data_IF_672586786749
#
_entry.id   IF_672586786749
#
_cell.length_a   1.000
_cell.length_b   1.000
_cell.length_c   1.000
_cell.angle_alpha   90.00
_cell.angle_beta   90.00
_cell.angle_gamma   90.00
#
_symmetry.space_group_name_H-M   'P 1'
#
loop_
_entity.id
_entity.type
_entity.pdbx_description
1 polymer ?
#
# COMPACT_ATOMS: atom_id res chain seq x y z
N UNK A 1 1.49 -15.85 -45.56
CA UNK A 1 1.09 -14.59 -45.55
C UNK A 1 0.66 -15.10 -43.86
N UNK A 2 -0.40 -16.31 -43.88
CA UNK A 2 -0.65 -16.09 -42.42
C UNK A 2 0.64 -16.82 -40.93
N UNK A 3 0.96 -17.65 -41.78
CA UNK A 3 2.41 -18.18 -41.11
C UNK A 3 3.46 -17.41 -40.69
N UNK A 4 3.50 -16.26 -41.19
CA UNK A 4 4.62 -15.48 -40.94
C UNK A 4 4.17 -14.57 -39.72
N UNK A 5 2.80 -13.97 -39.88
CA UNK A 5 2.57 -13.65 -38.72
C UNK A 5 2.21 -14.19 -37.40
N UNK A 6 2.09 -15.19 -37.37
CA UNK A 6 1.38 -16.52 -36.06
C UNK A 6 2.79 -16.64 -35.66
N UNK A 7 4.17 -16.26 -36.22
CA UNK A 7 5.84 -16.49 -35.85
C UNK A 7 6.24 -15.61 -35.26
N UNK A 8 5.80 -14.12 -36.59
CA UNK A 8 6.04 -13.18 -35.62
C UNK A 8 5.52 -12.64 -34.53
N UNK A 9 3.98 -12.92 -34.13
CA UNK A 9 3.28 -12.72 -32.85
C UNK A 9 3.82 -13.79 -31.78
N UNK A 10 4.25 -15.15 -31.74
CA UNK A 10 5.10 -16.14 -30.80
C UNK A 10 6.15 -15.24 -30.78
N UNK A 11 7.09 -14.76 -31.32
CA UNK A 11 8.11 -14.27 -31.15
C UNK A 11 7.81 -13.12 -30.40
N UNK A 12 6.88 -12.10 -30.19
CA UNK A 12 6.43 -10.85 -29.33
C UNK A 12 6.28 -11.20 -28.42
N UNK A 13 5.19 -12.27 -28.39
CA UNK A 13 4.61 -12.51 -26.99
C UNK A 13 5.82 -13.47 -26.18
N UNK A 14 6.96 -14.09 -26.84
CA UNK A 14 7.66 -14.77 -25.92
C UNK A 14 8.75 -13.44 -25.56
N UNK A 15 9.12 -12.72 -26.05
CA UNK A 15 10.39 -11.21 -25.81
C UNK A 15 9.27 -10.43 -24.56
N UNK A 16 8.04 -10.57 -24.86
CA UNK A 16 7.20 -9.99 -23.40
C UNK A 16 7.32 -10.74 -22.41
N UNK A 17 6.97 -12.14 -22.39
CA UNK A 17 7.02 -12.43 -21.40
C UNK A 17 8.61 -12.87 -20.89
N UNK A 18 9.34 -12.74 -21.22
CA UNK A 18 11.33 -12.55 -20.93
C UNK A 18 10.94 -11.33 -20.38
N UNK A 19 10.91 -10.16 -20.64
CA UNK A 19 10.87 -8.88 -19.97
C UNK A 19 10.19 -8.61 -18.56
N UNK A 20 9.13 -9.74 -18.20
CA UNK A 20 8.58 -10.10 -17.21
C UNK A 20 9.19 -10.63 -15.93
N UNK A 21 9.92 -11.64 -16.62
CA UNK A 21 10.74 -12.16 -15.88
C UNK A 21 11.92 -11.27 -15.41
N UNK A 22 12.35 -10.61 -16.20
CA UNK A 22 13.90 -10.20 -15.80
C UNK A 22 13.51 -9.09 -15.22
N UNK A 23 12.17 -8.29 -15.01
CA UNK A 23 11.71 -7.10 -13.73
C UNK A 23 11.06 -8.06 -12.80
N UNK A 24 10.73 -9.52 -12.82
CA UNK A 24 10.56 -10.00 -11.31
C UNK A 24 11.70 -10.09 -10.39
N UNK A 25 13.07 -10.86 -11.16
CA UNK A 25 14.26 -11.32 -10.71
C UNK A 25 15.05 -9.70 -10.70
N UNK A 26 15.00 -8.52 -10.61
CA UNK A 26 14.92 -6.96 -10.36
C UNK A 26 14.65 -7.01 -9.02
N UNK A 27 13.21 -7.21 -8.89
CA UNK A 27 12.32 -7.13 -7.88
C UNK A 27 12.93 -7.90 -6.73
N UNK A 28 13.13 -9.01 -6.79
CA UNK A 28 13.59 -9.90 -5.94
C UNK A 28 14.74 -10.09 -4.92
N UNK A 29 15.70 -9.48 -6.24
CA UNK A 29 17.35 -9.01 -5.38
C UNK A 29 16.96 -7.70 -5.20
N UNK A 30 16.28 -6.66 -4.88
CA UNK A 30 15.95 -5.62 -4.21
C UNK A 30 15.22 -5.60 -3.25
N UNK A 31 13.97 -6.82 -3.17
CA UNK A 31 13.95 -7.26 -1.82
C UNK A 31 14.41 -8.11 -0.91
N UNK A 32 15.57 -8.14 -1.37
CA UNK A 32 16.30 -9.45 -0.48
C UNK A 32 18.08 -8.45 -0.17
N UNK A 33 17.82 -7.64 -0.79
CA UNK A 33 18.53 -6.07 -0.63
C UNK A 33 18.37 -5.47 0.53
N UNK A 34 19.34 -5.50 1.88
CA UNK A 34 19.09 -4.85 3.01
C UNK A 34 18.56 -2.88 2.45
N UNK A 35 18.85 -2.88 1.93
CA UNK A 35 18.09 -1.40 1.51
C UNK A 35 16.98 -1.19 1.55
N UNK A 36 16.48 -1.71 1.32
CA UNK A 36 14.71 -1.39 1.26
C UNK A 36 13.84 -2.86 2.86
N UNK A 37 14.88 -3.12 3.24
CA UNK A 37 14.71 -4.10 4.52
C UNK A 37 13.88 -3.06 5.17
N UNK A 38 12.25 -3.87 5.73
CA UNK A 38 11.64 -2.79 7.15
C UNK A 38 11.73 -3.57 8.57
N UNK A 39 11.81 -2.86 9.19
CA UNK A 39 11.93 -3.67 10.67
C UNK A 39 10.57 -3.02 11.58
N UNK A 40 10.68 -4.39 12.20
CA UNK A 40 9.47 -4.14 13.79
C UNK A 40 9.86 -2.94 14.30
N UNK A 41 9.74 -1.64 13.79
CA UNK A 41 10.29 -0.11 14.41
C UNK A 41 9.49 -0.07 15.85
N UNK A 42 8.31 -0.23 15.60
CA UNK A 42 7.37 0.44 16.43
C UNK A 42 7.33 -0.87 17.62
N UNK A 43 7.31 -2.29 17.67
CA UNK A 43 7.62 -3.01 18.30
C UNK A 43 9.14 -3.11 19.16
N UNK A 44 9.97 -2.65 18.38
CA UNK A 44 10.92 -2.52 19.11
C UNK A 44 11.59 -1.13 19.89
N UNK A 45 11.11 -0.38 19.26
CA UNK A 45 10.45 1.20 20.79
C UNK A 45 9.94 0.65 21.77
N UNK A 46 8.89 -0.38 21.83
CA UNK A 46 8.67 -0.08 23.05
C UNK A 46 9.30 -1.17 24.13
N UNK A 47 9.94 -1.60 23.36
CA UNK A 47 11.46 -2.02 24.18
C UNK A 47 12.30 -1.33 25.06
N UNK A 48 12.32 -0.53 23.78
CA UNK A 48 13.56 0.83 24.26
C UNK A 48 12.92 1.45 25.59
N UNK A 49 11.60 1.92 25.22
CA UNK A 49 10.93 2.49 26.18
C UNK A 49 10.22 1.97 27.35
N UNK A 50 10.29 0.76 27.55
CA UNK A 50 9.77 0.05 28.76
C UNK A 50 11.32 0.16 29.48
N UNK A 51 12.38 0.04 29.22
CA UNK A 51 13.45 0.29 30.14
C UNK A 51 13.44 1.99 30.69
N UNK A 52 13.04 2.90 30.25
CA UNK A 52 12.96 4.15 30.19
C UNK A 52 11.55 4.96 31.18
N UNK A 53 10.95 4.41 31.87
CA UNK A 53 9.71 4.79 32.66
C UNK A 53 8.63 5.47 31.96
N UNK A 54 8.34 5.56 29.94
CA UNK A 54 7.46 6.46 29.97
C UNK A 54 6.29 4.85 29.18
N UNK A 55 5.39 5.10 29.60
CA UNK A 55 4.31 4.33 29.13
C UNK A 55 4.33 4.32 27.30
N UNK A 56 4.90 3.47 27.18
CA UNK A 56 5.01 2.78 25.32
C UNK A 56 3.76 2.02 25.32
N UNK A 57 2.60 2.69 24.48
CA UNK A 57 1.35 2.40 24.53
C UNK A 57 1.17 1.73 22.67
N UNK A 58 2.12 0.60 22.10
CA UNK A 58 2.38 0.00 20.88
C UNK A 58 1.01 0.17 19.97
N UNK A 59 0.09 -0.77 20.90
CA UNK A 59 -1.40 -0.35 20.60
C UNK A 59 -1.69 1.22 19.55
N UNK A 60 -1.13 2.10 20.71
CA UNK A 60 -1.68 3.66 19.90
C UNK A 60 -0.85 3.95 19.06
N UNK A 61 -0.08 3.62 18.92
CA UNK A 61 1.23 3.81 17.69
C UNK A 61 0.84 2.95 16.55
N UNK A 62 0.38 1.69 16.53
CA UNK A 62 -0.24 0.92 15.70
C UNK A 62 -1.10 1.77 14.76
N UNK A 63 -2.10 1.92 15.82
CA UNK A 63 -3.69 2.63 15.34
C UNK A 63 -3.32 3.48 14.52
N UNK A 64 -2.09 4.52 15.49
CA UNK A 64 -1.81 5.80 14.29
C UNK A 64 -1.10 5.75 13.10
N UNK A 65 -0.71 4.28 12.69
CA UNK A 65 -0.09 3.85 11.60
C UNK A 65 -1.40 3.62 10.82
N UNK A 66 -2.31 3.24 11.00
CA UNK A 66 -3.88 2.22 10.91
C UNK A 66 -4.43 3.58 10.43
N UNK A 67 -4.43 4.82 11.07
CA UNK A 67 -5.55 6.14 10.90
C UNK A 67 -4.44 6.88 9.91
N UNK A 68 -3.11 6.86 9.66
CA UNK A 68 -2.38 7.19 8.46
C UNK A 68 -2.41 6.91 7.20
N UNK A 69 -2.61 5.78 7.44
CA UNK A 69 -3.05 4.52 5.67
C UNK A 69 -4.35 5.12 5.07
N UNK A 70 -5.07 5.18 5.84
CA UNK A 70 -6.48 5.34 5.55
C UNK A 70 -6.83 6.83 5.21
N UNK A 71 -5.91 7.48 6.06
CA UNK A 71 -6.11 8.92 5.64
C UNK A 71 -5.57 9.26 4.33
N UNK A 72 -4.20 8.88 3.83
CA UNK A 72 -3.46 8.68 2.36
C UNK A 72 -4.24 8.43 1.35
N UNK A 73 -5.07 6.75 1.47
CA UNK A 73 -6.27 6.32 1.12
C UNK A 73 -6.77 7.46 0.18
N UNK A 74 -7.92 8.33 1.43
CA UNK A 74 -8.42 9.05 1.15
C UNK A 74 -8.16 10.37 0.32
N UNK A 75 -7.51 10.98 0.61
CA UNK A 75 -6.57 11.98 -0.14
C UNK A 75 -5.96 11.56 -1.56
N UNK A 76 -5.40 10.49 -2.03
CA UNK A 76 -5.58 10.03 -3.13
C UNK A 76 -6.91 9.66 -3.94
N UNK A 77 -7.12 9.40 -3.47
CA UNK A 77 -9.25 9.27 -3.27
C UNK A 77 -10.07 10.68 -4.49
N UNK A 78 -9.64 11.50 -3.00
CA UNK A 78 -10.05 13.06 -3.27
C UNK A 78 -9.05 13.84 -4.57
N UNK A 79 -8.27 13.73 -4.79
CA UNK A 79 -7.46 13.94 -6.29
C UNK A 79 -7.26 13.01 -6.68
N UNK A 80 -8.26 12.29 -7.39
CA UNK A 80 -8.16 10.94 -8.17
C UNK A 80 -6.94 10.60 -8.56
N UNK A 81 -5.80 10.27 -7.47
CA UNK A 81 -4.29 10.03 -8.20
C UNK A 81 -4.22 8.14 -7.87
N UNK A 82 -3.71 7.84 -8.48
CA UNK A 82 -3.13 6.10 -8.45
C UNK A 82 -3.25 6.04 -6.33
N UNK A 83 -3.77 5.01 -6.17
CA UNK A 83 -4.25 3.92 -5.20
C UNK A 83 -2.74 3.10 -4.50
N UNK A 84 -2.24 3.03 -5.63
CA UNK A 84 -0.55 2.24 -5.44
C UNK A 84 0.63 3.37 -5.10
N UNK A 85 -0.27 4.25 -5.39
CA UNK A 85 0.94 5.47 -4.73
C UNK A 85 0.84 5.61 -3.19
N UNK A 86 -0.48 4.83 -2.42
CA UNK A 86 -0.23 5.04 -0.69
C UNK A 86 0.53 4.07 -0.92
N UNK A 87 0.76 2.85 -1.41
CA UNK A 87 1.45 1.93 -1.31
C UNK A 87 3.06 2.11 -1.29
N UNK A 88 3.59 3.08 -1.89
CA UNK A 88 4.88 3.77 -1.74
C UNK A 88 4.74 4.17 -1.10
N UNK A 89 4.09 5.83 -0.47
CA UNK A 89 3.98 5.96 0.19
C UNK A 89 4.40 5.65 1.32
N UNK A 90 3.76 4.39 2.09
CA UNK A 90 3.66 3.73 3.27
C UNK A 90 5.13 3.05 3.76
N UNK A 91 5.35 2.03 2.36
CA UNK A 91 7.16 1.79 1.94
C UNK A 91 8.31 2.83 3.01
N UNK A 92 8.03 4.16 2.25
CA UNK A 92 8.82 5.31 2.46
C UNK A 92 8.90 5.87 3.85
N UNK A 93 7.42 5.36 4.41
CA UNK A 93 7.29 5.49 5.81
C UNK A 93 7.83 4.58 6.61
N UNK A 94 7.40 3.67 6.53
CA UNK A 94 7.83 2.24 7.37
C UNK A 94 9.80 2.08 7.27
N UNK A 95 9.98 2.83 5.94
CA UNK A 95 11.59 2.25 5.95
C UNK A 95 12.42 3.58 6.45
N UNK A 96 11.60 4.73 6.24
CA UNK A 96 12.15 5.92 7.18
C UNK A 96 12.60 5.91 8.43
N UNK A 97 11.29 4.99 9.47
CA UNK A 97 11.38 5.23 10.78
C UNK A 97 11.83 4.30 11.17
N UNK A 98 12.70 2.76 9.93
CA UNK A 98 13.34 1.83 10.44
C UNK A 98 14.90 2.09 10.38
N UNK A 99 15.05 3.37 9.56
CA UNK A 99 16.56 3.74 9.70
C UNK A 99 17.07 3.72 11.40
N UNK A 100 16.94 3.99 12.20
CA UNK A 100 17.28 4.06 13.46
C UNK A 100 17.90 5.21 13.41
N UNK A 101 18.01 6.38 12.68
CA UNK A 101 18.83 8.07 12.73
C UNK A 101 18.24 8.44 14.58
N UNK A 102 18.44 9.45 14.53
CA UNK A 102 18.23 10.29 15.51
C UNK A 102 16.85 11.12 15.12
N UNK A 103 17.16 11.46 13.53
CA UNK A 103 15.85 11.84 12.98
C UNK A 103 14.45 10.85 13.37
N UNK A 104 14.69 9.76 12.82
CA UNK A 104 13.75 8.79 12.64
C UNK A 104 13.21 8.36 14.13
N UNK A 105 14.10 8.01 15.00
CA UNK A 105 13.53 7.60 16.65
C UNK A 105 13.06 8.66 17.29
N UNK A 106 13.26 10.28 16.76
CA UNK A 106 12.50 11.63 17.40
C UNK A 106 10.99 11.54 16.53
N UNK A 107 10.89 10.55 15.46
CA UNK A 107 9.45 10.77 15.09
C UNK A 107 8.71 9.43 15.26
N UNK A 108 9.61 8.59 15.54
CA UNK A 108 8.56 8.03 16.22
C UNK A 108 7.87 8.51 18.03
N UNK A 109 8.89 8.82 18.17
CA UNK A 109 8.20 9.03 19.71
C UNK A 109 7.33 10.29 19.84
N UNK A 110 7.33 11.39 19.12
CA UNK A 110 6.07 12.26 18.52
C UNK A 110 5.19 11.96 17.74
N UNK A 111 3.99 11.77 18.17
CA UNK A 111 2.93 11.73 16.93
C UNK A 111 2.50 12.60 16.18
N UNK A 112 2.68 13.66 16.64
CA UNK A 112 2.65 15.00 15.76
C UNK A 112 3.63 15.28 14.52
N UNK A 113 5.03 14.85 15.09
CA UNK A 113 6.23 14.04 14.32
C UNK A 113 5.89 13.10 13.64
N UNK A 114 5.47 11.96 13.77
CA UNK A 114 4.63 11.17 12.86
C UNK A 114 4.28 10.90 11.96
N UNK A 115 2.96 11.55 11.93
CA UNK A 115 1.84 12.51 10.96
C UNK A 115 2.27 13.42 10.38
N UNK A 116 3.20 14.56 10.82
CA UNK A 116 4.11 15.07 9.37
C UNK A 116 4.83 14.28 8.37
N UNK A 117 5.53 12.83 8.84
CA UNK A 117 6.15 12.54 8.16
C UNK A 117 5.50 11.33 7.61
N UNK A 118 4.42 11.08 8.05
CA UNK A 118 3.59 10.31 7.19
C UNK A 118 2.88 11.21 6.07
N UNK A 119 2.21 12.51 5.98
CA UNK A 119 1.58 13.36 5.20
C UNK A 119 3.11 13.47 3.86
N UNK A 120 4.08 13.92 4.96
CA UNK A 120 5.56 14.29 3.36
C UNK A 120 5.46 12.74 2.99
N UNK A 121 5.41 11.57 3.03
CA UNK A 121 6.07 10.49 2.52
C UNK A 121 4.91 10.08 1.40
N UNK A 122 3.58 10.38 2.00
CA UNK A 122 2.72 10.73 0.58
C UNK A 122 2.87 11.88 -0.64
N UNK A 123 3.32 12.78 -0.20
CA UNK A 123 3.72 13.97 -0.68
C UNK A 123 4.62 13.61 -2.03
N UNK A 124 6.09 12.86 -0.99
CA UNK A 124 6.58 12.10 -1.95
C UNK A 124 6.74 11.48 -2.88
N UNK A 125 5.94 10.22 -2.70
CA UNK A 125 5.25 9.30 -3.36
C UNK A 125 4.53 9.54 -4.28
N UNK A 126 3.93 11.15 -4.60
CA UNK A 126 2.77 11.71 -5.82
C UNK A 126 3.80 12.44 -6.47
N UNK A 127 5.32 13.14 -6.21
CA UNK A 127 5.93 13.04 -6.93
C UNK A 127 6.66 12.47 -7.45
N UNK A 128 7.09 11.28 -7.40
CA UNK A 128 7.52 10.24 -7.65
C UNK A 128 6.97 9.01 -8.85
N UNK A 129 5.37 9.24 -8.61
CA UNK A 129 5.07 8.43 -9.28
C UNK A 129 3.58 8.77 -10.00
N UNK A 130 2.72 10.08 -10.10
CA UNK A 130 2.06 10.41 -10.19
C UNK A 130 2.38 11.35 -11.42
N UNK A 131 1.53 11.74 -12.71
CA UNK A 131 1.72 12.63 -13.51
C UNK A 131 1.86 14.18 -13.14
N UNK A 132 0.65 14.04 -12.18
CA UNK A 132 0.52 15.38 -12.03
C UNK A 132 1.04 15.60 -10.77
N UNK A 133 1.81 17.20 -10.14
CA UNK A 133 2.08 17.15 -9.27
C UNK A 133 0.76 18.07 -7.64
N UNK A 134 1.14 17.60 -6.68
CA UNK A 134 0.01 18.52 -6.12
C UNK A 134 1.34 19.58 -5.75
N UNK A 135 0.79 21.11 -5.16
CA UNK A 135 1.11 21.80 -4.11
C UNK A 135 1.10 21.50 -3.13
N UNK A 136 2.32 22.47 -2.46
CA UNK A 136 2.71 21.83 -0.95
C UNK A 136 1.37 22.89 -0.18
N UNK A 137 0.85 23.74 -0.90
CA UNK A 137 -0.21 24.75 0.02
C UNK A 137 -1.37 23.81 0.14
N UNK A 138 -1.50 22.69 -0.67
CA UNK A 138 -2.54 21.99 -0.69
C UNK A 138 -2.61 20.83 0.39
N UNK A 139 -0.98 19.98 0.67
CA UNK A 139 -0.85 19.89 1.87
C UNK A 139 -0.81 20.47 3.34
N UNK A 140 -0.58 21.70 3.35
CA UNK A 140 -0.69 22.43 4.34
C UNK A 140 -2.41 22.14 4.72
N UNK A 141 -2.85 22.85 4.06
CA UNK A 141 -4.63 22.66 3.97
C UNK A 141 -5.54 21.27 4.66
N UNK A 142 -4.37 20.35 4.15
CA UNK A 142 -4.91 19.25 3.98
C UNK A 142 -4.57 18.69 5.36
N UNK A 143 -3.38 19.38 5.85
CA UNK A 143 -2.82 18.94 7.79
C UNK A 143 -4.03 19.56 8.54
N UNK A 144 -4.83 21.01 8.06
CA UNK A 144 -5.58 21.72 8.22
C UNK A 144 -4.96 23.38 9.18
N UNK A 145 -3.58 23.45 8.56
CA UNK A 145 -2.67 24.47 9.39
C UNK A 145 -2.12 24.03 10.25
N UNK A 146 -1.85 22.52 10.99
CA UNK A 146 -1.45 21.69 11.64
C UNK A 146 0.64 22.06 11.63
N UNK A 147 0.29 22.43 10.45
CA UNK A 147 2.00 22.23 9.94
C UNK A 147 1.96 23.38 9.09
N UNK A 148 3.23 24.03 9.10
CA UNK A 148 3.85 24.81 7.60
C UNK A 148 4.39 24.17 6.92
N UNK A 149 4.64 24.85 5.59
CA UNK A 149 5.15 24.49 4.30
C UNK A 149 7.12 24.41 4.38
N UNK A 150 7.29 24.48 5.42
CA UNK A 150 8.74 24.50 5.80
C UNK A 150 9.05 22.82 6.51
N UNK A 151 8.28 22.91 7.21
CA UNK A 151 8.07 21.67 8.04
C UNK A 151 7.93 20.36 6.95
N UNK A 152 7.06 20.61 6.14
CA UNK A 152 7.27 19.42 4.64
C UNK A 152 8.36 19.38 4.17
N UNK A 153 9.16 20.35 3.93
CA UNK A 153 10.40 20.42 3.05
C UNK A 153 11.46 20.22 4.25
N UNK A 154 11.14 20.57 5.32
CA UNK A 154 12.49 19.40 6.13
C UNK A 154 12.00 18.08 6.63
N UNK A 155 11.10 17.70 6.51
CA UNK A 155 11.07 16.26 6.93
C UNK A 155 11.35 15.66 5.80
N UNK A 156 10.80 15.98 4.49
CA UNK A 156 11.28 15.34 3.32
C UNK A 156 12.72 15.25 3.04
N UNK A 157 13.63 16.53 3.25
CA UNK A 157 15.02 16.34 3.43
C UNK A 157 15.62 15.11 4.41
N UNK A 158 14.90 15.34 5.77
CA UNK A 158 15.45 14.14 6.69
C UNK A 158 15.10 12.91 6.03
N UNK A 159 13.87 12.44 5.62
CA UNK A 159 13.04 11.42 4.61
C UNK A 159 13.79 11.07 4.05
N UNK A 160 14.53 11.68 2.81
CA UNK A 160 15.62 11.49 1.26
C UNK A 160 17.01 10.88 1.88
N UNK A 161 17.51 11.97 2.65
CA UNK A 161 18.80 11.68 3.58
C UNK A 161 18.81 10.55 4.40
N UNK A 162 18.11 10.27 4.54
CA UNK A 162 17.68 9.11 5.62
C UNK A 162 17.73 7.67 4.99
N UNK A 163 16.92 7.97 3.79
CA UNK A 163 16.95 6.55 2.73
C UNK A 163 18.15 6.65 1.79
N UNK A 164 18.88 7.58 2.07
CA UNK A 164 19.96 7.71 1.04
C UNK A 164 19.78 7.71 -0.44
N UNK A 165 18.42 8.22 -0.57
CA UNK A 165 17.68 8.22 -2.13
C UNK A 165 17.59 7.07 -2.64
N UNK A 166 17.62 6.05 -1.85
CA UNK A 166 16.51 5.43 -2.83
C UNK A 166 15.12 4.78 -2.70
N UNK A 167 14.55 5.35 -3.34
CA UNK A 167 13.04 5.70 -3.28
C UNK A 167 12.44 4.15 -3.82
N UNK A 168 12.89 3.93 -4.75
CA UNK A 168 12.19 2.74 -5.94
C UNK A 168 12.17 1.12 -5.54
N UNK A 169 11.92 1.04 -3.98
CA UNK A 169 11.11 -0.09 -3.54
C UNK A 169 10.43 -1.37 -4.75
N UNK A 170 10.37 -2.54 -4.31
CA UNK A 170 9.48 -3.38 -5.27
C UNK A 170 8.28 -3.26 -4.37
N UNK A 171 7.10 -3.03 -5.08
CA UNK A 171 6.10 -2.79 -4.33
C UNK A 171 5.20 -4.30 -4.35
N UNK A 172 3.91 -4.31 -3.84
CA UNK A 172 3.03 -5.89 -3.76
C UNK A 172 2.64 -6.05 -4.80
N UNK A 173 2.06 -4.66 -5.15
CA UNK A 173 1.04 -4.24 -6.54
C UNK A 173 2.31 -4.22 -7.81
N UNK A 174 3.69 -3.92 -7.70
CA UNK A 174 4.45 -4.05 -8.78
C UNK A 174 4.23 -5.31 -8.99
N UNK A 175 4.59 -6.78 -8.14
CA UNK A 175 4.61 -8.12 -8.23
C UNK A 175 3.67 -8.87 -8.68
N UNK A 176 2.44 -8.16 -8.62
CA UNK A 176 1.02 -8.55 -8.97
C UNK A 176 1.23 -8.43 -10.70
N UNK A 177 1.71 -6.77 -10.67
CA UNK A 177 1.41 -6.88 -12.25
C UNK A 177 2.38 -7.32 -13.10
N UNK A 178 3.59 -8.03 -12.88
CA UNK A 178 4.22 -8.48 -13.54
C UNK A 178 3.54 -10.33 -13.42
N UNK A 179 3.31 -10.67 -12.05
CA UNK A 179 3.15 -12.27 -12.10
C UNK A 179 2.00 -12.19 -13.00
N UNK A 180 1.01 -11.49 -13.04
CA UNK A 180 -0.62 -11.84 -13.55
C UNK A 180 -0.25 -11.90 -15.11
N UNK A 181 1.29 -11.57 -15.84
CA UNK A 181 0.84 -11.83 -17.68
C UNK A 181 1.44 -13.05 -17.63
N UNK A 182 2.50 -14.21 -16.83
CA UNK A 182 2.83 -14.99 -16.67
C UNK A 182 1.14 -16.53 -16.48
N UNK A 183 1.10 -15.78 -15.72
CA UNK A 183 -0.34 -16.93 -15.23
C UNK A 183 -1.41 -17.48 -16.73
N UNK A 184 -1.33 -19.00 -16.63
CA UNK A 184 -2.27 -19.41 -17.94
C UNK A 184 -3.61 -18.70 -17.66
N UNK A 185 -3.84 -18.34 -16.82
CA UNK A 185 -5.21 -17.61 -16.91
C UNK A 185 -5.43 -16.27 -17.87
N UNK A 186 -4.34 -16.57 -18.84
CA UNK A 186 -4.42 -15.99 -19.84
C UNK A 186 -5.25 -16.52 -20.75
N UNK A 187 -5.54 -17.80 -20.96
CA UNK A 187 -6.91 -18.02 -21.74
C UNK A 187 -7.88 -18.40 -21.39
N UNK A 188 -8.84 -18.07 -20.14
CA UNK A 188 -10.36 -18.53 -19.52
C UNK A 188 -11.58 -16.88 -19.69
N UNK A 189 -10.48 -15.82 -19.61
CA UNK A 189 -11.66 -14.63 -20.14
C UNK A 189 -10.33 -12.60 -19.58
N UNK A 190 -10.79 -12.03 -20.41
CA UNK A 190 -10.24 -10.66 -20.57
C UNK A 190 -11.14 -10.18 -19.24
N UNK A 191 -12.48 -10.59 -18.34
CA UNK A 191 -13.14 -10.42 -17.42
C UNK A 191 -12.68 -11.03 -16.14
N UNK A 192 -12.21 -12.57 -16.35
CA UNK A 192 -11.80 -13.10 -15.44
C UNK A 192 -10.25 -12.76 -14.74
N UNK A 193 -9.38 -12.28 -15.72
CA UNK A 193 -7.97 -11.69 -15.55
C UNK A 193 -8.36 -10.01 -15.11
N UNK A 194 -9.64 -9.25 -15.14
CA UNK A 194 -9.40 -8.01 -14.96
C UNK A 194 -10.27 -7.94 -13.24
N UNK A 195 -11.25 -9.17 -12.93
CA UNK A 195 -11.96 -9.35 -11.65
C UNK A 195 -10.56 -9.61 -10.57
N UNK A 196 -9.58 -10.67 -11.02
CA UNK A 196 -8.52 -11.19 -10.51
C UNK A 196 -7.80 -10.28 -10.18
N UNK A 197 -7.37 -9.00 -10.77
CA UNK A 197 -6.22 -8.39 -10.63
C UNK A 197 -6.98 -7.32 -9.63
N UNK A 198 -8.19 -7.04 -9.82
CA UNK A 198 -9.01 -5.71 -9.14
C UNK A 198 -9.10 -6.66 -7.83
N UNK A 199 -9.41 -8.03 -7.43
CA UNK A 199 -9.40 -8.52 -5.95
C UNK A 199 -7.90 -8.59 -5.64
N UNK A 200 -6.66 -8.56 -5.81
CA UNK A 200 -5.85 -9.43 -5.21
C UNK A 200 -5.47 -7.69 -5.18
N UNK A 201 -5.36 -6.23 -5.90
CA UNK A 201 -5.30 -5.39 -5.65
C UNK A 201 -5.70 -4.84 -4.29
N UNK A 202 -6.95 -5.42 -4.32
CA UNK A 202 -7.94 -5.25 -2.93
C UNK A 202 -7.16 -5.78 -1.54
N UNK A 203 -6.82 -7.00 -2.06
CA UNK A 203 -6.35 -7.54 -0.99
C UNK A 203 -4.79 -6.88 -0.15
N UNK A 204 -4.19 -6.81 -1.42
CA UNK A 204 -3.01 -6.17 -1.35
C UNK A 204 -3.36 -4.56 -0.34
N UNK A 205 -3.97 -3.73 -0.49
CA UNK A 205 -4.48 -1.81 -0.07
C UNK A 205 -4.81 -2.82 1.33
N UNK A 206 -5.43 -3.93 1.44
CA UNK A 206 -5.79 -4.41 2.84
C UNK A 206 -4.66 -4.66 3.84
N UNK A 207 -3.59 -5.54 3.22
CA UNK A 207 -2.33 -5.63 3.86
C UNK A 207 -2.11 -4.32 3.94
N UNK A 208 -1.86 -3.23 3.04
CA UNK A 208 -0.93 -1.76 4.02
C UNK A 208 -1.38 -1.85 5.63
N UNK A 209 -2.96 -1.55 5.60
CA UNK A 209 -3.42 -1.06 6.23
C UNK A 209 -2.96 -2.14 7.87
N UNK A 210 -2.55 -2.93 7.88
CA UNK A 210 -2.15 -4.51 8.88
C UNK A 210 -1.14 -4.04 9.09
N UNK A 211 -0.65 -3.94 10.38
CA UNK A 211 0.74 -3.64 10.84
C UNK A 211 1.63 -5.11 11.15
N UNK A 212 0.95 -6.10 11.49
CA UNK A 212 1.60 -7.57 11.41
C UNK A 212 2.06 -7.79 9.72
N UNK A 213 1.43 -7.18 8.78
CA UNK A 213 2.13 -7.22 7.38
C UNK A 213 2.88 -6.79 6.79
N UNK A 214 3.27 -5.60 7.82
CA UNK A 214 4.50 -4.53 7.61
C UNK A 214 5.67 -5.10 7.03
N UNK A 215 6.14 -6.14 8.18
CA UNK A 215 7.71 -6.64 7.42
C UNK A 215 7.40 -7.70 6.82
N UNK A 216 6.15 -7.96 6.59
CA UNK A 216 6.56 -9.72 5.31
C UNK A 216 6.65 -8.90 3.70
N UNK A 217 7.39 -9.71 3.24
CA UNK A 217 7.90 -8.74 1.59
C UNK A 217 6.93 -9.08 0.67
N UNK A 218 6.98 -7.78 -0.26
CA UNK A 218 5.85 -7.74 -1.11
C UNK A 218 5.87 -8.60 -1.88
N UNK A 219 6.73 -9.61 -2.25
CA UNK A 219 6.68 -10.41 -2.94
C UNK A 219 5.26 -11.55 -2.54
N UNK A 220 5.52 -12.05 -1.43
CA UNK A 220 4.89 -13.10 -0.50
C UNK A 220 3.14 -12.19 -0.37
N UNK A 221 3.01 -10.89 -0.03
CA UNK A 221 1.85 -9.96 -0.12
C UNK A 221 1.40 -10.47 -1.13
N UNK A 222 1.99 -10.18 -2.80
CA UNK A 222 1.41 -10.61 -3.54
C UNK A 222 1.11 -11.79 -4.32
N UNK A 223 1.84 -13.11 -3.45
CA UNK A 223 1.49 -14.27 -3.92
C UNK A 223 0.04 -14.78 -3.15
N UNK A 224 -0.23 -14.30 -1.50
CA UNK A 224 -1.24 -14.23 -0.71
C UNK A 224 -2.18 -13.76 -1.51
N UNK A 225 -2.56 -12.88 -1.75
CA UNK A 225 -3.45 -11.49 -2.83
C UNK A 225 -4.13 -12.49 -3.73
N UNK A 226 -3.23 -12.84 -4.77
CA UNK A 226 -3.61 -14.31 -5.49
C UNK A 226 -4.53 -15.04 -5.17
N UNK A 227 -3.72 -15.78 -4.41
CA UNK A 227 -4.15 -17.10 -3.66
C UNK A 227 -5.81 -16.93 -3.42
N UNK A 228 -5.72 -15.83 -2.45
CA UNK A 228 -7.32 -15.54 -2.31
C UNK A 228 -7.93 -14.94 -3.05
N UNK A 229 -7.62 -14.31 -4.31
CA UNK A 229 -8.14 -13.61 -5.42
C UNK A 229 -8.73 -15.27 -6.16
N UNK A 230 -7.76 -15.74 -6.32
CA UNK A 230 -8.22 -17.40 -6.65
C UNK A 230 -9.40 -18.26 -6.35
N UNK A 231 -9.33 -18.15 -4.95
CA UNK A 231 -10.70 -18.66 -4.18
C UNK A 231 -11.92 -17.82 -4.20
N UNK A 232 -11.97 -16.99 -4.37
CA UNK A 232 -13.20 -16.13 -4.90
C UNK A 232 -13.83 -16.11 -6.19
N UNK A 233 -13.13 -16.46 -7.07
CA UNK A 233 -13.38 -16.39 -8.73
C UNK A 233 -13.77 -18.06 -8.97
N UNK A 234 -13.79 -18.57 -8.24
CA UNK A 234 -14.41 -20.30 -8.71
C UNK A 234 -13.63 -20.84 -9.52
N UNK A 235 -12.41 -21.35 -9.17
CA UNK A 235 -11.42 -21.64 -11.03
C UNK A 235 -11.58 -22.59 -10.56
N UNK A 236 -11.76 -23.67 -11.52
CA UNK A 236 -11.54 -25.31 -11.41
C UNK A 236 -10.30 -25.60 -10.96
N UNK A 237 -10.46 -26.46 -9.89
CA UNK A 237 -9.91 -27.36 -9.44
C UNK A 237 -8.08 -27.38 -10.08
N UNK A 238 -8.40 -27.72 -11.36
CA UNK A 238 -7.17 -28.01 -12.15
C UNK A 238 -6.42 -27.02 -12.17
N UNK A 239 -7.06 -26.04 -13.07
CA UNK A 239 -6.51 -24.79 -13.29
C UNK A 239 -5.82 -23.85 -12.37
N UNK A 240 -6.17 -24.01 -11.39
CA UNK A 240 -5.65 -23.75 -9.84
C UNK A 240 -4.83 -24.40 -9.42
N UNK A 241 -4.43 -25.42 -9.73
CA UNK A 241 -3.54 -26.35 -9.25
C UNK A 241 -2.20 -26.06 -10.25
N UNK A 242 -2.33 -25.56 -11.55
CA UNK A 242 -1.51 -25.07 -12.33
C UNK A 242 -1.37 -23.68 -12.31
N UNK A 243 -1.82 -22.74 -11.69
CA UNK A 243 -1.35 -21.35 -11.21
C UNK A 243 -0.33 -21.38 -9.95
N UNK A 244 -0.75 -22.36 -9.15
CA UNK A 244 0.11 -22.28 -7.96
C UNK A 244 1.65 -23.06 -8.23
N UNK A 245 1.50 -23.87 -9.20
CA UNK A 245 2.96 -24.43 -9.97
C UNK A 245 3.55 -23.37 -10.41
N UNK A 246 2.92 -22.71 -11.15
CA UNK A 246 3.51 -21.12 -12.16
C UNK A 246 4.17 -19.98 -11.24
N UNK A 247 3.14 -19.87 -10.06
CA UNK A 247 3.57 -19.04 -8.97
C UNK A 247 5.28 -19.36 -8.13
N UNK A 248 4.81 -20.91 -8.04
CA UNK A 248 6.13 -21.10 -7.24
C UNK A 248 7.12 -21.10 -8.35
N UNK A 249 7.34 -20.96 -9.53
CA UNK A 249 8.10 -21.31 -10.55
C UNK A 249 8.95 -20.08 -10.69
N UNK A 250 8.01 -18.99 -10.68
CA UNK A 250 8.27 -18.12 -11.33
C UNK A 250 8.82 -17.12 -9.93
N UNK A 251 8.03 -17.23 -8.56
CA UNK A 251 8.28 -16.71 -7.37
C UNK A 251 9.58 -17.32 -5.99
N UNK A 252 9.50 -18.47 -6.34
CA UNK A 252 9.99 -19.50 -6.13
C UNK A 252 9.38 -19.61 -4.24
N UNK A 253 8.16 -19.14 -4.20
CA UNK A 253 7.16 -19.13 -2.76
C UNK A 253 6.74 -20.50 -2.93
N UNK A 254 6.13 -21.25 -2.05
CA UNK A 254 5.61 -22.34 -2.13
C UNK A 254 4.39 -21.81 -1.48
N UNK A 255 3.15 -21.68 -2.11
CA UNK A 255 2.03 -21.52 -1.65
C UNK A 255 1.23 -22.02 -0.51
N UNK A 256 1.82 -23.51 -0.52
CA UNK A 256 1.14 -24.20 0.57
C UNK A 256 2.11 -24.39 1.78
N UNK A 257 3.01 -22.95 2.18
CA UNK A 257 4.75 -23.20 2.88
C UNK A 257 2.79 -22.32 4.22
N UNK A 258 3.09 -22.92 5.72
CA UNK A 258 2.32 -22.46 6.66
C UNK A 258 2.49 -20.62 6.68
N UNK A 259 3.58 -20.16 6.11
CA UNK A 259 3.91 -18.45 6.66
C UNK A 259 3.05 -18.11 5.35
N UNK A 260 2.99 -18.53 4.37
CA UNK A 260 1.92 -18.03 3.31
C UNK A 260 0.60 -17.87 3.09
N UNK A 261 0.05 -19.40 4.25
CA UNK A 261 -1.24 -19.87 4.33
C UNK A 261 -2.06 -18.84 5.21
N UNK A 262 -0.81 -18.34 6.22
CA UNK A 262 -1.09 -17.68 7.41
C UNK A 262 -1.46 -16.23 6.83
N UNK A 263 -0.68 -15.30 5.73
CA UNK A 263 -0.94 -14.53 5.43
C UNK A 263 -1.98 -14.08 4.73
N UNK A 264 -1.94 -15.49 3.98
CA UNK A 264 -3.45 -15.25 3.19
C UNK A 264 -4.78 -15.32 4.12
N UNK A 265 -5.10 -16.20 4.88
CA UNK A 265 -5.90 -16.27 6.01
C UNK A 265 -6.05 -14.79 6.66
N UNK A 266 -5.28 -14.11 7.44
CA UNK A 266 -4.77 -12.68 8.38
C UNK A 266 -5.77 -11.93 6.90
N UNK A 267 -4.99 -11.75 5.11
CA UNK A 267 -5.98 -10.67 4.84
C UNK A 267 -6.92 -11.42 4.28
N UNK A 268 -7.29 -12.34 4.64
CA UNK A 268 -9.02 -12.65 4.43
C UNK A 268 -9.83 -11.40 4.98
N UNK A 269 -9.08 -12.64 6.30
CA UNK A 269 -10.14 -11.53 8.10
C UNK A 269 -10.13 -10.34 8.07
N UNK A 270 -9.14 -9.40 7.09
CA UNK A 270 -9.08 -8.04 6.72
C UNK A 270 -10.57 -7.26 6.26
N UNK A 271 -10.92 -8.49 5.50
CA UNK A 271 -12.10 -8.04 4.05
C UNK A 271 -13.65 -7.72 4.86
N UNK A 272 -13.74 -8.41 6.67
CA UNK A 272 -14.94 -8.56 7.25
C UNK A 272 -14.61 -7.05 8.04
N UNK A 273 -13.37 -6.41 8.25
CA UNK A 273 -13.27 -5.16 8.77
C UNK A 273 -13.89 -4.06 8.00
N UNK A 274 -14.74 -2.96 8.94
CA UNK A 274 -14.95 -1.54 8.16
C UNK A 274 -14.41 -0.82 7.56
N UNK A 275 -13.84 -0.59 6.51
CA UNK A 275 -12.83 0.37 6.26
C UNK A 275 -13.58 1.41 5.40
N UNK A 276 -14.05 2.73 5.79
CA UNK A 276 -14.62 3.48 5.51
C UNK A 276 -13.91 3.94 3.56
N UNK A 277 -13.17 4.01 3.81
CA UNK A 277 -11.86 4.59 2.12
C UNK A 277 -11.99 3.63 1.73
N UNK A 278 -12.20 2.19 2.03
CA UNK A 278 -12.53 0.98 0.34
C UNK A 278 -13.90 0.67 0.46
N UNK A 279 -15.24 1.69 1.05
CA UNK A 279 -16.32 1.27 0.92
C UNK A 279 -17.05 1.80 -0.63
N UNK A 280 -16.47 2.17 -1.25
CA UNK A 280 -16.65 2.77 -2.81
C UNK A 280 -16.33 1.44 -3.69
N UNK A 281 -15.31 0.49 -3.54
CA UNK A 281 -14.74 -0.22 -3.91
C UNK A 281 -15.65 -1.28 -3.41
N UNK A 282 -15.58 -1.74 -1.94
CA UNK A 282 -16.59 -3.24 -1.53
C UNK A 282 -17.65 -2.83 -2.53
N UNK A 283 -18.64 -1.78 -2.43
CA UNK A 283 -20.01 -1.65 -3.57
C UNK A 283 -19.82 -2.13 -4.73
N UNK A 284 -18.73 -1.92 -5.64
CA UNK A 284 -18.35 -2.29 -6.69
C UNK A 284 -18.22 -3.79 -7.06
N UNK A 285 -17.59 -4.26 -5.82
CA UNK A 285 -17.34 -5.78 -5.64
C UNK A 285 -18.35 -6.80 -4.98
N UNK A 286 -19.06 -6.05 -4.42
CA UNK A 286 -20.55 -7.01 -3.58
C UNK A 286 -22.16 -6.85 -4.63
N UNK A 287 -22.07 -5.72 -5.41
CA UNK A 287 -22.99 -6.15 -5.86
C UNK A 287 -22.89 -6.77 -7.58
N UNK A 288 -21.80 -6.92 -7.59
CA UNK A 288 -21.63 -8.35 -8.75
C UNK A 288 -22.05 -9.44 -8.33
N UNK A 289 -23.55 -9.47 -8.71
CA UNK A 289 -23.51 -11.66 -8.43
C UNK A 289 -23.12 -12.70 -8.14
N UNK A 290 -23.38 -13.72 -7.26
CA UNK A 290 -22.14 -14.77 -7.62
C UNK A 290 -22.49 -16.32 -8.64
N UNK A 291 -23.10 -15.12 -9.88
CA UNK A 291 -23.73 -15.66 -11.22
C UNK A 291 -23.23 -14.58 -12.36
N UNK A 292 -21.98 -15.45 -13.06
CA UNK A 292 -21.79 -14.82 -14.53
C UNK A 292 -22.66 -15.39 -15.50
N UNK A 293 -23.70 -14.54 -15.23
CA UNK A 293 -24.70 -14.68 -16.15
C UNK A 293 -24.47 -13.92 -17.94
N UNK A 294 -24.16 -14.77 -18.96
CA UNK A 294 -24.05 -14.22 -20.37
C UNK A 294 -24.84 -12.97 -20.35
N UNK A 295 -24.74 -12.09 -21.35
CA UNK A 295 -25.45 -11.18 -22.10
C UNK A 295 -25.62 -9.61 -21.86
N UNK A 296 -25.08 -9.47 -23.11
CA UNK A 296 -25.73 -7.97 -24.23
C UNK A 296 -25.12 -6.71 -23.27
N UNK A 297 -24.03 -6.78 -24.45
CA UNK A 297 -23.31 -5.26 -24.81
C UNK A 297 -24.77 -4.30 -25.06
N UNK A 298 -24.55 -3.12 -24.18
CA UNK A 298 -25.07 -2.01 -25.06
C UNK A 298 -24.11 -0.71 -24.80
N UNK A 299 -23.67 -0.06 -25.73
CA UNK A 299 -22.92 0.81 -25.72
C UNK A 299 -23.25 2.52 -24.95
N UNK A 300 -22.39 3.11 -25.00
CA UNK A 300 -22.92 4.36 -24.86
C UNK A 300 -21.47 5.48 -24.44
N UNK A 301 -21.05 6.49 -25.27
CA UNK A 301 -19.98 7.54 -25.29
C UNK A 301 -20.62 8.54 -23.95
N UNK A 302 -19.75 9.22 -23.00
CA UNK A 302 -19.97 10.51 -23.90
C UNK A 302 -18.44 11.06 -22.39
N UNK A 303 -17.16 11.85 -23.05
CA UNK A 303 -16.34 13.11 -22.67
C UNK A 303 -16.47 13.55 -21.45
N UNK A 304 -15.00 14.35 -21.67
CA UNK A 304 -14.70 15.35 -21.21
C UNK A 304 -14.36 15.48 -19.63
N UNK A 305 -13.80 15.78 -19.08
CA UNK A 305 -12.44 16.73 -18.26
C UNK A 305 -13.12 17.67 -17.88
N UNK A 306 -12.87 17.66 -16.21
CA UNK A 306 -13.36 18.33 -15.29
C UNK A 306 -11.72 19.24 -14.29
N UNK A 307 -11.45 20.39 -14.57
CA UNK A 307 -10.66 20.96 -13.49
C UNK A 307 -10.36 21.03 -12.52
N UNK A 308 -9.51 20.23 -11.37
CA UNK A 308 -9.69 19.92 -10.25
C UNK A 308 -9.14 21.20 -9.06
N UNK A 309 -8.95 22.59 -9.90
CA UNK A 309 -7.89 23.43 -8.75
C UNK A 309 -9.24 23.74 -7.66
N UNK A 310 -10.44 23.58 -7.64
CA UNK A 310 -11.24 24.31 -6.70
C UNK A 310 -12.49 23.47 -5.58
N UNK A 311 -12.18 22.21 -5.53
CA UNK A 311 -13.33 21.55 -4.52
C UNK A 311 -12.77 21.59 -3.54
N UNK A 312 -13.30 21.46 -2.03
CA UNK A 312 -13.02 21.77 -0.77
C UNK A 312 -13.01 20.01 -0.23
N UNK A 313 -12.09 19.93 0.57
CA UNK A 313 -11.55 18.73 1.20
C UNK A 313 -12.86 17.75 1.92
N UNK A 314 -13.21 15.96 1.53
CA UNK A 314 -14.62 16.07 1.94
C UNK A 314 -14.54 15.68 3.46
N UNK A 315 -15.38 15.18 3.69
CA UNK A 315 -15.37 15.34 5.53
C UNK A 315 -14.88 14.22 6.17
N UNK A 316 -14.83 13.01 5.18
CA UNK A 316 -13.85 11.88 6.04
C UNK A 316 -12.44 12.74 6.37
N UNK A 317 -11.63 13.08 4.83
CA UNK A 317 -10.31 14.00 5.52
C UNK A 317 -10.42 14.73 6.83
N UNK A 318 -11.39 15.80 6.53
CA UNK A 318 -11.61 16.28 7.76
C UNK A 318 -11.51 15.83 9.20
N UNK A 319 -12.63 15.02 9.43
CA UNK A 319 -12.40 13.97 10.45
C UNK A 319 -10.85 13.43 10.60
N UNK A 320 -10.22 12.62 10.39
CA UNK A 320 -9.12 11.72 11.01
C UNK A 320 -8.16 12.85 11.45
N UNK A 321 -8.19 13.97 10.91
CA UNK A 321 -7.37 15.17 11.46
C UNK A 321 -7.57 15.53 12.98
N UNK A 322 -9.35 15.88 12.51
CA UNK A 322 -10.33 16.63 13.68
C UNK A 322 -9.93 15.69 15.26
N UNK A 323 -10.33 14.43 14.82
CA UNK A 323 -10.14 13.35 15.74
C UNK A 323 -9.23 12.62 16.52
N UNK A 324 -8.88 13.40 17.96
CA UNK A 324 -8.29 12.94 19.05
C UNK A 324 -6.24 12.37 18.57
N UNK A 325 -5.68 13.12 18.55
CA UNK A 325 -4.59 13.51 18.74
C UNK A 325 -4.14 14.60 20.03
N UNK A 326 -5.55 14.93 21.14
CA UNK A 326 -5.47 15.50 22.09
C UNK A 326 -5.80 14.95 22.85
N UNK A 327 -5.03 14.87 23.72
CA UNK A 327 -4.61 14.04 25.51
C UNK A 327 -3.47 14.95 26.33
N UNK A 328 -3.83 16.00 26.98
CA UNK A 328 -3.21 16.94 28.14
C UNK A 328 -1.82 16.99 28.42
N UNK A 329 -1.11 18.05 27.73
CA UNK A 329 -0.13 18.17 28.80
C UNK A 329 -0.40 19.45 29.77
N UNK A 330 -1.15 18.91 30.69
CA UNK A 330 -0.99 19.55 32.26
C UNK A 330 0.11 19.62 32.79
N UNK A 331 0.71 20.95 32.87
CA UNK A 331 1.88 21.50 33.62
C UNK A 331 1.94 20.90 35.29
N UNK A 332 2.67 19.58 35.59
CA UNK A 332 2.67 19.53 37.04
C UNK A 332 3.48 20.76 37.69
N UNK A 333 2.94 21.81 38.34
CA UNK A 333 3.40 22.58 38.80
C UNK A 333 3.91 22.36 40.30
N UNK A 334 5.18 21.85 40.27
CA UNK A 334 5.47 21.47 41.57
C UNK A 334 5.61 22.97 42.41
N UNK A 335 4.41 23.31 43.40
CA UNK A 335 4.87 24.43 44.23
C UNK A 335 5.73 23.87 45.54
N UNK A 336 6.64 24.09 45.08
CA UNK A 336 7.91 24.30 46.62
C UNK A 336 7.14 24.87 48.06
N UNK A 337 6.91 23.59 48.64
CA UNK A 337 7.12 24.53 50.37
C UNK A 337 7.88 24.49 50.81
N UNK A 338 8.34 25.19 51.35
CA UNK A 338 9.39 25.60 52.44
C UNK A 338 8.47 25.48 53.78
N UNK A 339 8.50 24.95 54.75
CA UNK A 339 8.87 24.56 56.09
C UNK A 339 9.18 23.55 56.38
#
# INVERSE_FOLDING_TARGET
MASTDHELQSSVDDFRLSSFIDRLDVMKRQEQSSIYHISDCLSAQSTRKASLSSSANTNADIWCRSQMVQWCYAVVDFVHFNRETVLSAMQLLDRFVSTNTSKSINVIADRRQYQLAAMTALYLAIKIHEPQTLEIGMMVQLGKGAYASSDFYQMEFNMLSALKWHLHGPTATAYLEHLLPLLTLAYESRNDRGHLRNHARYYIELSTSDYDLVTVSPSKIAVAAIINSLRRLTVSKHAFSIIIKELKQYTGIDAAAKHILAIAQRMHKLQNIPKPYLAPRVKAFTQQPETCNRGAVKNGQIDSTEDVSKKSPPSQIRNVVSRRCSMDTSPTTFVANSA
#
